data_IF_046146863485
#
_entry.id   IF_046146863485
#
_cell.length_a   1.000
_cell.length_b   1.000
_cell.length_c   1.000
_cell.angle_alpha   90.00
_cell.angle_beta   90.00
_cell.angle_gamma   90.00
#
_symmetry.space_group_name_H-M   'P 1'
#
loop_
_entity.id
_entity.type
_entity.pdbx_description
1 polymer ?
#
# COMPACT_ATOMS: atom_id res chain seq x y z
N UNK A 1 3.69 -9.13 10.29
CA UNK A 1 4.62 -8.14 10.70
C UNK A 1 4.93 -6.59 9.45
N UNK A 2 5.25 -6.98 7.91
CA UNK A 2 5.20 -5.69 7.24
C UNK A 2 4.20 -5.36 6.51
N UNK A 3 2.96 -6.23 6.36
CA UNK A 3 1.44 -5.60 6.04
C UNK A 3 1.13 -5.23 7.12
N UNK A 4 1.00 -5.45 7.92
CA UNK A 4 0.37 -4.98 9.42
C UNK A 4 1.08 -3.60 9.44
N UNK A 5 2.56 -3.19 9.64
CA UNK A 5 2.74 -1.88 9.80
C UNK A 5 2.28 -1.36 8.79
N UNK A 6 2.06 -1.64 7.29
CA UNK A 6 1.86 -0.43 6.35
C UNK A 6 0.40 -0.46 6.21
N UNK A 7 -0.02 -1.40 6.77
CA UNK A 7 -2.06 -1.20 6.98
C UNK A 7 -2.13 -0.28 8.08
N UNK A 8 -1.24 -0.31 9.11
CA UNK A 8 -1.34 0.86 10.03
C UNK A 8 -1.04 2.48 10.00
N UNK A 9 0.09 2.36 8.63
CA UNK A 9 0.69 3.49 7.75
C UNK A 9 -0.84 4.62 7.02
N UNK A 10 -1.16 2.95 6.30
CA UNK A 10 -2.57 3.46 5.33
C UNK A 10 -3.98 3.89 6.39
N UNK A 11 -3.98 3.57 7.13
CA UNK A 11 -5.20 3.43 8.07
C UNK A 11 -5.78 5.08 8.63
N UNK A 12 -3.93 5.73 8.86
CA UNK A 12 -4.15 7.06 9.42
C UNK A 12 -3.86 7.83 8.17
N UNK A 13 -3.88 7.76 6.79
CA UNK A 13 -3.79 8.14 6.07
C UNK A 13 -5.77 8.91 5.38
N UNK A 14 -6.51 7.57 5.70
CA UNK A 14 -7.74 7.22 4.59
C UNK A 14 -8.74 7.57 5.73
N UNK A 15 -9.98 8.32 5.15
CA UNK A 15 -11.32 8.10 6.19
C UNK A 15 -12.24 7.06 6.36
N UNK A 16 -11.63 5.99 5.76
CA UNK A 16 -12.49 4.41 5.79
C UNK A 16 -11.37 3.52 6.67
N UNK A 17 -10.90 3.67 7.41
CA UNK A 17 -9.71 2.68 7.68
C UNK A 17 -9.98 1.03 7.78
N UNK A 18 -11.41 1.50 7.88
CA UNK A 18 -11.70 -0.40 8.07
C UNK A 18 -12.04 -1.07 7.00
N UNK A 19 -11.84 -0.26 5.72
CA UNK A 19 -11.42 -0.45 4.07
C UNK A 19 -9.99 -0.93 3.80
N UNK A 20 -9.53 -0.81 4.95
CA UNK A 20 -7.99 -0.61 4.21
C UNK A 20 -7.55 -2.35 4.66
N UNK A 21 -7.06 -3.11 3.36
CA UNK A 21 -6.86 -4.61 3.58
C UNK A 21 -5.09 -4.55 2.24
N UNK A 22 -4.44 -4.97 3.13
CA UNK A 22 -2.98 -5.63 2.96
C UNK A 22 -2.55 -6.99 3.01
N UNK A 23 -2.17 -7.35 1.63
CA UNK A 23 -1.94 -8.33 1.37
C UNK A 23 -1.02 -8.57 0.85
N UNK A 24 0.07 -9.61 0.93
CA UNK A 24 1.50 -10.07 0.84
C UNK A 24 1.33 -11.02 0.29
N UNK A 25 2.44 -11.01 -1.46
CA UNK A 25 2.27 -11.93 -2.10
C UNK A 25 3.31 -12.32 -2.28
N UNK A 26 4.41 -13.66 -1.84
CA UNK A 26 5.74 -13.65 -2.24
C UNK A 26 5.78 -14.49 -3.30
N UNK A 27 6.58 -14.31 -4.28
CA UNK A 27 7.15 -14.69 -5.63
C UNK A 27 8.57 -14.88 -5.52
N UNK A 28 9.14 -15.97 -7.06
CA UNK A 28 10.42 -16.11 -7.02
C UNK A 28 11.27 -14.73 -6.71
N UNK A 29 10.76 -13.51 -7.39
CA UNK A 29 11.38 -12.30 -7.53
C UNK A 29 11.51 -11.56 -6.24
N UNK A 30 10.94 -11.95 -5.24
CA UNK A 30 10.68 -11.38 -4.01
C UNK A 30 9.36 -11.09 -3.69
N UNK A 31 8.66 -9.94 -2.79
CA UNK A 31 7.40 -9.71 -2.21
C UNK A 31 7.11 -8.86 -2.17
N UNK A 32 5.55 -8.53 -2.90
CA UNK A 32 4.56 -7.32 -3.14
C UNK A 32 3.39 -7.72 -2.34
N UNK A 33 3.27 -6.22 -1.20
CA UNK A 33 2.49 -5.85 -0.84
C UNK A 33 1.48 -4.94 -1.38
N UNK A 34 0.19 -5.88 -1.81
CA UNK A 34 -0.75 -5.17 -2.09
C UNK A 34 -1.43 -4.41 -1.50
N UNK A 35 -1.83 -3.08 -1.33
CA UNK A 35 -3.10 -2.06 -0.83
C UNK A 35 -3.75 -2.11 -1.20
N UNK A 36 -4.96 -2.12 -0.97
CA UNK A 36 -6.92 -2.08 -1.44
C UNK A 36 -7.47 -1.44 -0.22
N UNK A 37 -7.97 -0.17 -0.33
CA UNK A 37 -8.35 0.89 0.55
C UNK A 37 -9.79 1.32 -0.81
N UNK A 38 -10.80 1.46 0.04
CA UNK A 38 -12.06 2.21 -0.26
C UNK A 38 -11.72 3.48 -1.54
N UNK A 39 -12.34 3.01 -2.45
CA UNK A 39 -12.27 4.13 -3.72
C UNK A 39 -12.29 5.58 -3.19
N UNK A 40 -12.84 5.66 -2.69
CA UNK A 40 -13.25 7.67 -2.16
C UNK A 40 -11.53 7.99 -1.45
N UNK A 41 -11.10 7.18 -1.04
CA UNK A 41 -9.65 7.01 -0.47
C UNK A 41 -8.39 6.85 -1.11
N UNK A 42 -8.83 6.32 -2.29
CA UNK A 42 -7.54 6.21 -3.19
C UNK A 42 -6.78 7.44 -3.87
N UNK A 43 -7.42 8.50 -3.75
CA UNK A 43 -6.54 10.02 -3.92
C UNK A 43 -5.72 10.45 -2.71
N UNK A 44 -6.55 9.79 -1.96
CA UNK A 44 -5.47 10.36 -0.46
C UNK A 44 -3.75 9.66 -0.18
N UNK A 45 -4.24 8.21 -0.65
CA UNK A 45 -3.06 7.32 -0.61
C UNK A 45 -2.00 7.59 -1.75
N UNK A 46 -2.12 8.15 -2.72
CA UNK A 46 -1.52 8.31 -3.70
C UNK A 46 -0.96 9.48 -3.42
N UNK A 47 -1.57 10.92 -3.26
CA UNK A 47 -1.37 11.57 -2.65
C UNK A 47 -1.05 12.65 -4.32
N UNK A 48 -0.88 13.85 -3.96
CA UNK A 48 -0.35 15.16 -5.04
C UNK A 48 0.85 14.70 -5.54
N UNK A 49 0.60 14.07 -7.23
CA UNK A 49 2.11 13.46 -7.91
C UNK A 49 2.39 12.61 -7.24
N UNK A 50 1.56 11.61 -6.84
CA UNK A 50 1.81 10.63 -6.24
C UNK A 50 3.13 10.73 -4.99
N UNK A 51 3.28 11.48 -4.43
CA UNK A 51 4.18 11.71 -3.15
C UNK A 51 4.03 10.88 -2.22
N UNK A 52 2.91 10.45 -1.50
CA UNK A 52 2.59 9.61 -0.34
C UNK A 52 2.74 8.58 -0.64
N UNK A 53 2.06 7.64 -1.99
CA UNK A 53 2.57 6.10 -2.37
C UNK A 53 3.93 6.28 -2.56
N UNK A 54 4.74 7.20 -3.20
CA UNK A 54 6.16 7.21 -3.19
C UNK A 54 7.02 7.37 -1.69
N UNK A 55 6.54 8.01 -0.81
CA UNK A 55 6.90 7.61 0.49
C UNK A 55 6.83 7.05 1.66
N UNK A 56 5.36 6.09 0.97
CA UNK A 56 5.23 4.59 1.60
C UNK A 56 6.00 3.30 1.13
N UNK A 57 6.44 3.72 -0.07
CA UNK A 57 7.51 2.49 -1.00
C UNK A 57 8.93 3.17 -0.26
N UNK A 58 8.79 3.86 0.10
CA UNK A 58 10.51 4.52 0.17
C UNK A 58 10.71 4.04 1.83
N UNK A 59 9.56 3.99 2.46
CA UNK A 59 10.02 3.55 4.16
C UNK A 59 9.64 2.19 3.74
N UNK A 60 9.22 1.67 3.58
CA UNK A 60 8.67 -0.04 3.22
C UNK A 60 10.00 -0.57 2.53
N UNK A 61 10.94 0.05 1.28
CA UNK A 61 12.11 -0.54 0.98
C UNK A 61 13.17 -0.37 1.37
N UNK A 62 13.15 0.74 2.95
CA UNK A 62 14.54 0.63 3.83
C UNK A 62 14.02 0.11 4.97
N UNK A 63 13.16 -0.66 5.05
CA UNK A 63 13.15 -1.62 6.32
C UNK A 63 13.49 -3.11 5.73
N UNK A 64 12.74 -3.18 4.66
CA UNK A 64 12.64 -4.80 4.19
C UNK A 64 13.39 -4.93 2.58
N UNK A 65 14.04 -3.79 2.77
CA UNK A 65 15.20 -3.97 1.17
C UNK A 65 14.66 -3.69 -0.25
N UNK A 66 15.29 -3.98 -0.98
CA UNK A 66 15.06 -4.06 -2.83
C UNK A 66 14.02 -4.66 -3.38
N UNK A 67 13.74 -5.88 -2.23
CA UNK A 67 13.07 -7.01 -2.64
C UNK A 67 11.64 -7.44 -2.41
N UNK A 68 11.47 -6.05 -2.13
CA UNK A 68 9.96 -5.97 -1.37
C UNK A 68 9.16 -4.18 -1.81
N UNK A 69 7.88 -4.77 -2.83
CA UNK A 69 7.58 -3.57 -3.70
C UNK A 69 5.85 -3.54 -3.11
N UNK A 70 5.71 -2.42 -3.20
CA UNK A 70 4.08 -1.83 -2.36
C UNK A 70 3.42 -1.27 -3.96
N UNK A 71 2.19 -2.17 -3.57
CA UNK A 71 1.48 -1.78 -5.45
C UNK A 71 0.24 -1.70 -4.46
N UNK A 72 -0.44 -0.44 -4.86
CA UNK A 72 -1.72 0.39 -4.44
C UNK A 72 -2.60 -0.38 -5.99
N UNK A 73 -3.48 -1.07 -5.15
CA UNK A 73 -4.57 -1.65 -6.47
C UNK A 73 -5.95 -0.81 -6.18
N UNK A 74 -6.77 -0.03 -7.40
CA UNK A 74 -7.69 0.16 -7.46
C UNK A 74 -8.77 -0.73 -7.79
N UNK A 75 -10.04 -0.47 -7.02
CA UNK A 75 -10.56 -1.33 -6.87
C UNK A 75 -11.87 -1.34 -8.05
N UNK A 76 -11.52 -0.32 -9.05
CA UNK A 76 -12.05 0.18 -10.09
C UNK A 76 -11.65 -1.03 -11.16
N UNK A 77 -10.18 -1.27 -11.44
CA UNK A 77 -9.68 -2.26 -12.07
C UNK A 77 -10.00 -3.14 -12.18
N UNK A 78 -10.61 -3.99 -11.28
CA UNK A 78 -11.56 -5.51 -10.94
C UNK A 78 -12.22 -5.98 -12.09
N UNK A 79 -12.26 -5.48 -13.29
CA UNK A 79 -13.13 -5.93 -14.70
C UNK A 79 -12.58 -6.37 -15.55
#
# INVERSE_FOLDING_TARGET
MMDEALEHLVKGIVDNPEDVIVKEKTHRRGTTLEVRVNPEDIGKVIGRNGRTAKALRTVVSAIAGRTVRVDLIDTDEAR
#
